data_IF_087993558083
#
_entry.id   IF_087993558083
#
_cell.length_a   1.000
_cell.length_b   1.000
_cell.length_c   1.000
_cell.angle_alpha   90.00
_cell.angle_beta   90.00
_cell.angle_gamma   90.00
#
_symmetry.space_group_name_H-M   'P 1'
#
loop_
_entity.id
_entity.type
_entity.pdbx_description
1 polymer ?
#
# COMPACT_ATOMS: atom_id res chain seq x y z
N UNK A 1 -2.21 11.35 24.45
CA UNK A 1 -3.01 10.56 25.47
C UNK A 1 -2.31 9.26 24.59
N UNK A 2 -1.75 8.42 25.19
CA UNK A 2 -1.16 6.99 24.82
C UNK A 2 -2.54 6.27 24.23
N UNK A 3 -2.57 5.82 22.84
CA UNK A 3 -3.49 5.40 22.67
C UNK A 3 -2.60 3.42 22.68
N UNK A 4 -3.95 3.07 23.42
CA UNK A 4 -3.70 1.63 23.99
C UNK A 4 -3.29 0.42 23.09
N UNK A 5 -3.75 1.34 21.58
CA UNK A 5 -3.89 0.17 20.47
C UNK A 5 -2.78 0.54 19.33
N UNK A 6 -2.07 -0.17 18.82
CA UNK A 6 -1.74 0.23 17.30
C UNK A 6 -3.15 0.54 16.28
N UNK A 7 -2.67 1.84 15.51
CA UNK A 7 -3.54 2.75 14.71
C UNK A 7 -2.99 2.37 13.35
N UNK A 8 -3.65 2.41 12.71
CA UNK A 8 -3.19 2.31 11.03
C UNK A 8 -4.18 3.51 10.70
N UNK A 9 -3.71 4.64 10.17
CA UNK A 9 -4.41 5.64 9.51
C UNK A 9 -4.57 5.52 8.24
N UNK A 10 -5.70 4.98 7.20
CA UNK A 10 -5.88 4.87 6.03
C UNK A 10 -6.00 6.34 5.14
N UNK A 11 -5.68 6.64 4.15
CA UNK A 11 -5.53 8.10 3.33
C UNK A 11 -5.97 7.52 1.52
N UNK A 12 -6.62 8.03 1.27
CA UNK A 12 -6.92 7.91 -0.06
C UNK A 12 -6.04 8.90 -0.49
N UNK A 13 -5.00 8.54 -2.05
CA UNK A 13 -4.43 9.79 -1.88
C UNK A 13 -4.88 9.26 -3.90
N UNK A 14 -4.68 10.35 -4.68
CA UNK A 14 -4.49 11.31 -6.07
C UNK A 14 -3.61 11.82 -6.65
N UNK A 15 -3.37 12.81 -7.86
CA UNK A 15 -2.68 13.81 -8.09
C UNK A 15 -2.92 14.99 -7.08
N UNK A 16 -4.10 15.39 -7.28
CA UNK A 16 -4.49 16.25 -6.84
C UNK A 16 -4.64 16.80 -5.21
N UNK A 17 -4.45 15.57 -4.17
CA UNK A 17 -4.13 15.90 -2.84
C UNK A 17 -2.77 14.91 -1.83
N UNK A 18 -2.40 14.53 -3.38
CA UNK A 18 -0.67 13.73 -2.77
C UNK A 18 0.71 14.87 -1.86
N UNK A 19 0.46 16.08 -1.98
CA UNK A 19 0.90 17.28 -1.37
C UNK A 19 0.47 17.11 0.63
N UNK A 20 -1.07 17.56 0.30
CA UNK A 20 -1.64 17.33 1.18
C UNK A 20 -1.45 16.22 2.38
N UNK A 21 -1.32 14.59 1.63
CA UNK A 21 -1.43 13.45 2.63
C UNK A 21 0.10 13.64 2.78
N UNK A 22 1.54 13.79 2.08
CA UNK A 22 2.71 14.28 2.87
C UNK A 22 2.88 14.83 3.92
N UNK A 23 2.29 15.71 3.94
CA UNK A 23 1.72 16.86 5.21
C UNK A 23 1.32 16.13 6.08
N UNK A 24 0.15 15.30 6.06
CA UNK A 24 -0.45 14.51 7.05
C UNK A 24 0.60 13.98 7.88
N UNK A 25 1.19 12.38 6.66
CA UNK A 25 2.17 11.81 7.47
C UNK A 25 2.83 12.26 8.02
N UNK A 26 3.61 13.57 7.97
CA UNK A 26 4.75 13.95 8.42
C UNK A 26 4.41 14.88 9.77
N UNK A 27 3.05 15.41 9.29
CA UNK A 27 2.44 16.04 10.98
C UNK A 27 2.21 14.79 12.17
N UNK A 28 1.75 13.37 11.78
CA UNK A 28 1.62 12.62 12.68
C UNK A 28 2.37 11.24 12.73
N UNK A 29 3.69 11.40 12.26
CA UNK A 29 3.86 9.50 11.86
C UNK A 29 4.16 9.48 13.04
N UNK A 30 4.52 10.25 14.05
CA UNK A 30 4.95 9.31 15.90
C UNK A 30 3.51 9.40 16.81
N UNK A 31 2.99 9.49 16.02
CA UNK A 31 1.38 9.27 16.47
C UNK A 31 0.41 8.16 16.10
N UNK A 32 0.64 7.54 15.05
CA UNK A 32 0.36 6.63 14.08
C UNK A 32 0.94 5.20 14.50
N UNK A 33 0.73 4.00 13.97
CA UNK A 33 1.35 2.98 14.05
C UNK A 33 2.26 2.94 12.29
N UNK A 34 1.31 3.06 11.61
CA UNK A 34 1.24 3.16 10.01
C UNK A 34 0.42 3.83 9.21
N UNK A 35 0.59 4.16 8.13
CA UNK A 35 -0.11 4.76 7.52
C UNK A 35 -0.06 3.82 5.96
N UNK A 36 -1.82 3.70 5.74
CA UNK A 36 -1.99 3.01 4.80
C UNK A 36 -2.38 3.95 3.47
N UNK A 37 -1.86 3.87 2.70
CA UNK A 37 -1.66 4.74 1.12
C UNK A 37 -2.71 3.75 0.07
N UNK A 38 -3.83 4.19 -0.01
CA UNK A 38 -4.88 4.11 -0.97
C UNK A 38 -4.98 4.67 -2.50
N UNK A 39 -4.64 4.44 -3.33
CA UNK A 39 -3.88 5.02 -4.90
C UNK A 39 -4.77 4.46 -5.72
N UNK A 40 -5.76 3.91 -5.23
CA UNK A 40 -7.08 3.42 -6.21
C UNK A 40 -7.90 4.69 -6.32
N UNK A 41 -8.80 4.55 -7.39
CA UNK A 41 -9.77 5.54 -7.02
C UNK A 41 -11.31 4.75 -7.01
N UNK A 42 -11.06 3.64 -7.14
CA UNK A 42 -12.45 2.36 -6.51
C UNK A 42 -12.81 2.07 -7.94
N UNK A 43 -12.50 2.45 -9.22
CA UNK A 43 -12.72 2.13 -10.14
C UNK A 43 -12.32 1.23 -11.24
N UNK A 44 -11.04 0.26 -10.50
CA UNK A 44 -9.79 -0.09 -11.57
C UNK A 44 -8.67 0.39 -12.13
N UNK A 45 -9.15 1.75 -11.41
CA UNK A 45 -7.86 2.54 -12.08
C UNK A 45 -6.54 1.86 -11.90
N UNK A 46 -5.17 1.96 -12.43
CA UNK A 46 -3.98 1.61 -12.29
C UNK A 46 -3.31 2.31 -11.42
N UNK A 47 -2.35 0.96 -10.76
CA UNK A 47 -1.44 1.81 -9.54
C UNK A 47 -0.93 3.32 -10.36
N UNK A 48 -0.72 4.08 -9.73
CA UNK A 48 0.20 5.04 -10.01
C UNK A 48 1.38 5.45 -9.03
N UNK A 49 2.72 4.08 -9.61
CA UNK A 49 3.97 4.13 -9.15
C UNK A 49 4.52 5.45 -8.85
N UNK A 50 4.34 6.55 -9.38
CA UNK A 50 4.96 8.10 -9.55
C UNK A 50 4.75 8.50 -7.78
N UNK A 51 3.46 8.33 -7.60
CA UNK A 51 2.59 8.98 -6.66
C UNK A 51 2.92 8.60 -4.79
N UNK A 52 2.93 7.02 -5.30
CA UNK A 52 3.42 6.39 -3.99
C UNK A 52 5.09 6.50 -3.85
N UNK A 53 6.07 6.41 -4.67
CA UNK A 53 7.44 6.97 -4.75
C UNK A 53 7.67 7.60 -3.99
N UNK A 54 6.86 9.12 -4.52
CA UNK A 54 7.06 10.32 -4.03
C UNK A 54 6.83 10.85 -2.46
N UNK A 55 5.86 9.62 -2.45
CA UNK A 55 4.97 10.02 -0.49
C UNK A 55 5.96 9.06 0.31
N UNK A 56 6.80 7.98 -0.48
CA UNK A 56 7.49 7.18 0.18
C UNK A 56 9.13 8.20 0.22
N UNK A 57 9.24 8.78 -0.21
CA UNK A 57 10.48 9.65 -0.35
C UNK A 57 10.70 10.93 0.56
N UNK A 58 9.33 11.19 0.56
CA UNK A 58 9.09 12.63 1.11
C UNK A 58 8.46 12.11 3.12
N UNK A 59 8.51 11.11 3.06
CA UNK A 59 7.94 10.73 4.47
C UNK A 59 8.79 9.38 5.37
N UNK A 60 10.28 9.96 5.40
CA UNK A 60 11.06 9.05 6.04
C UNK A 60 10.74 8.83 7.48
N UNK A 61 10.72 7.80 7.58
CA UNK A 61 10.46 7.63 9.33
C UNK A 61 9.06 6.89 9.17
N UNK A 62 8.26 7.03 8.47
CA UNK A 62 6.87 6.35 8.34
C UNK A 62 6.36 5.40 8.20
N UNK A 63 5.85 4.57 8.94
CA UNK A 63 5.32 3.09 8.48
C UNK A 63 4.36 2.99 7.31
N UNK A 64 4.92 3.27 5.88
CA UNK A 64 3.73 3.32 4.58
C UNK A 64 3.69 1.78 4.33
N UNK A 65 1.80 1.72 4.34
CA UNK A 65 1.64 0.48 3.68
C UNK A 65 0.85 0.86 2.50
N UNK A 66 1.33 0.38 1.18
CA UNK A 66 1.16 0.55 0.22
C UNK A 66 -0.45 -0.10 -0.10
N UNK A 67 -1.41 0.32 -0.34
CA UNK A 67 -3.01 -0.06 -1.10
C UNK A 67 -3.22 0.22 -2.67
N UNK A 68 -4.12 -0.40 -2.87
CA UNK A 68 -4.92 0.42 -4.19
C UNK A 68 -4.44 -0.24 -5.74
N UNK A 69 -5.18 -1.12 -6.12
CA UNK A 69 -4.66 -1.56 -7.27
C UNK A 69 -3.60 -2.51 -7.39
N UNK A 70 -3.40 -3.58 -6.60
CA UNK A 70 -2.13 -4.35 -6.52
C UNK A 70 -2.79 -5.47 -6.77
N UNK A 71 -1.83 -5.91 -7.88
CA UNK A 71 -1.90 -7.34 -7.76
C UNK A 71 -0.76 -8.09 -8.41
N UNK A 72 -0.79 -9.62 -8.91
CA UNK A 72 0.16 -10.22 -9.82
C UNK A 72 1.39 -9.60 -10.72
N UNK A 73 0.86 -8.94 -11.29
CA UNK A 73 1.48 -7.80 -12.56
C UNK A 73 2.09 -6.90 -11.84
N UNK A 74 1.95 -6.18 -11.09
CA UNK A 74 2.72 -5.33 -10.34
C UNK A 74 3.63 -4.60 -9.44
N UNK A 75 3.22 -6.43 -8.06
CA UNK A 75 3.64 -6.85 -6.98
C UNK A 75 5.40 -6.57 -6.97
N UNK A 76 5.87 -6.98 -7.85
CA UNK A 76 7.57 -6.86 -7.91
C UNK A 76 7.62 -5.89 -8.02
N UNK A 77 7.49 -4.75 -9.14
CA UNK A 77 7.90 -3.59 -9.17
C UNK A 77 7.80 -2.69 -8.15
N UNK A 78 6.63 -3.10 -7.32
CA UNK A 78 6.45 -2.44 -6.05
C UNK A 78 7.92 -3.00 -4.96
N UNK A 79 7.92 -3.80 -4.44
CA UNK A 79 8.64 -4.67 -3.44
C UNK A 79 9.96 -4.19 -3.91
N UNK A 80 10.15 -4.41 -5.09
CA UNK A 80 11.97 -3.99 -5.78
C UNK A 80 12.00 -3.09 -5.27
N UNK A 81 11.15 -1.52 -5.97
CA UNK A 81 11.82 -0.21 -6.20
C UNK A 81 11.04 1.00 -5.28
N UNK A 82 10.04 0.13 -4.42
CA UNK A 82 9.62 1.17 -3.45
C UNK A 82 9.32 0.73 -2.16
N UNK A 83 10.13 -0.68 -1.75
CA UNK A 83 10.67 -1.02 -0.72
C UNK A 83 9.60 -0.76 1.06
N UNK A 84 8.23 -0.48 0.58
CA UNK A 84 7.28 0.10 1.43
C UNK A 84 7.36 -1.07 2.76
N UNK A 85 6.94 -0.77 3.90
CA UNK A 85 6.83 -0.70 5.38
C UNK A 85 5.99 -2.55 4.88
N UNK A 86 4.08 -2.14 4.30
CA UNK A 86 3.54 -3.27 4.05
C UNK A 86 2.67 -3.09 2.88
N UNK A 87 2.18 -4.18 2.44
CA UNK A 87 1.25 -3.86 1.29
C UNK A 87 -0.03 -4.15 1.77
N UNK A 88 -1.72 -3.80 0.86
CA UNK A 88 -3.02 -4.67 1.56
C UNK A 88 -3.03 -4.66 0.12
N UNK A 89 -3.65 -6.11 0.17
CA UNK A 89 -4.29 -6.37 -1.30
C UNK A 89 -5.53 -6.59 -0.89
N UNK A 90 -6.80 -6.63 -1.73
CA UNK A 90 -7.62 -6.90 -1.31
C UNK A 90 -8.87 -7.71 -3.04
N UNK A 91 -8.99 -6.61 -4.00
CA UNK A 91 -10.04 -6.76 -4.82
C UNK A 91 -9.22 -7.91 -5.73
N UNK A 92 -7.98 -7.79 -5.66
CA UNK A 92 -7.65 -9.22 -6.87
C UNK A 92 -7.05 -10.01 -6.36
N UNK A 93 -7.58 -10.45 -5.34
CA UNK A 93 -7.55 -11.86 -4.89
C UNK A 93 -9.08 -12.41 -4.34
N UNK A 94 -9.87 -11.76 -5.06
CA UNK A 94 -11.73 -11.91 -5.27
C UNK A 94 -11.31 -12.75 -6.30
N UNK A 95 -12.61 -13.82 -6.02
CA UNK A 95 -13.17 -14.38 -7.59
C UNK A 95 -14.54 -13.46 -7.89
N UNK A 96 -15.28 -13.15 -7.47
CA UNK A 96 -16.44 -11.71 -7.41
C UNK A 96 -16.29 -10.92 -5.91
N UNK A 97 -16.95 -9.98 -6.29
CA UNK A 97 -16.48 -8.64 -5.37
C UNK A 97 -17.26 -9.26 -4.14
N UNK A 98 -16.22 -9.04 -2.65
CA UNK A 98 -16.31 -9.54 -1.79
C UNK A 98 -15.92 -11.18 -0.99
N UNK A 99 -15.79 -11.82 -2.15
CA UNK A 99 -15.50 -13.28 -1.95
C UNK A 99 -14.05 -13.41 -2.64
N UNK A 100 -13.30 -14.25 -1.55
CA UNK A 100 -12.08 -14.40 -1.63
C UNK A 100 -11.95 -15.61 -2.27
N UNK A 101 -10.90 -15.76 -3.37
CA UNK A 101 -10.34 -16.70 -4.39
C UNK A 101 -8.94 -17.34 -3.69
N UNK A 102 -9.32 -18.75 -2.70
CA UNK A 102 -7.93 -19.38 -2.38
C UNK A 102 -6.96 -19.34 -3.57
N UNK A 103 -6.75 -19.70 -5.02
CA UNK A 103 -6.09 -20.11 -6.02
C UNK A 103 -5.20 -18.82 -5.70
N UNK A 104 -6.20 -17.63 -5.71
CA UNK A 104 -5.31 -16.42 -6.22
C UNK A 104 -4.58 -16.07 -4.92
N UNK A 105 -4.87 -15.95 -3.94
CA UNK A 105 -4.23 -16.35 -2.93
C UNK A 105 -2.69 -16.84 -2.88
N UNK A 106 -2.98 -17.95 -2.88
CA UNK A 106 -1.88 -19.00 -3.14
C UNK A 106 -0.91 -18.89 -3.98
N UNK A 107 -1.40 -18.17 -5.34
CA UNK A 107 -0.31 -17.85 -6.68
C UNK A 107 0.32 -16.24 -6.18
N UNK A 108 -0.73 -15.76 -5.77
CA UNK A 108 0.52 -14.29 -4.90
C UNK A 108 1.10 -14.24 -4.04
N UNK A 109 1.07 -14.93 -2.83
CA UNK A 109 1.76 -15.42 -1.91
C UNK A 109 2.87 -15.97 -2.10
N UNK A 110 2.96 -16.90 -3.50
CA UNK A 110 3.72 -17.58 -4.35
C UNK A 110 5.07 -16.78 -4.72
N UNK A 111 4.36 -15.67 -5.80
CA UNK A 111 5.04 -14.61 -6.11
C UNK A 111 5.71 -13.73 -5.34
N UNK A 112 5.05 -13.48 -4.04
CA UNK A 112 5.86 -12.86 -3.02
C UNK A 112 6.90 -13.11 -2.33
N UNK A 113 6.89 -14.40 -2.60
CA UNK A 113 7.59 -15.27 -1.54
C UNK A 113 9.00 -15.39 -2.28
N UNK A 114 8.98 -15.88 -3.80
CA UNK A 114 10.30 -15.59 -4.60
C UNK A 114 10.93 -14.29 -4.93
N UNK A 115 9.58 -13.26 -4.83
CA UNK A 115 10.51 -11.87 -4.98
C UNK A 115 11.26 -11.46 -4.23
N UNK A 116 10.90 -12.02 -2.43
CA UNK A 116 11.89 -11.96 -1.19
C UNK A 116 12.87 -12.49 -1.49
N UNK A 117 12.76 -13.73 -2.20
CA UNK A 117 14.61 -14.86 -2.24
C UNK A 117 15.25 -14.24 -3.23
N UNK A 118 15.02 -12.81 -4.08
CA UNK A 118 15.61 -12.08 -4.69
C UNK A 118 16.26 -11.18 -4.82
N UNK A 119 15.84 -10.26 -3.53
CA UNK A 119 16.13 -9.37 -2.64
C UNK A 119 17.32 -8.99 -2.29
#
# INVERSE_FOLDING_TARGET
ADLKKKIILALQVNPSNKDDVINKINKYYDQFFGFLIDNSEGHGTEFNFNIVADIIDNTKGASIIVAGGININNIEIIIKNLNPYGIDVSSSLESEKGVKDPLKIEIFLKKVNEIKKTL
#
